data_IF_135553354228
#
_entry.id   IF_135553354228
#
_cell.length_a   1.000
_cell.length_b   1.000
_cell.length_c   1.000
_cell.angle_alpha   90.00
_cell.angle_beta   90.00
_cell.angle_gamma   90.00
#
_symmetry.space_group_name_H-M   'P 1'
#
loop_
_entity.id
_entity.type
_entity.pdbx_description
1 polymer ?
#
# COMPACT_ATOMS: atom_id res chain seq x y z
N UNK A 1 11.28 13.63 28.22
CA UNK A 1 12.81 13.97 27.56
C UNK A 1 12.24 15.63 28.71
N UNK A 2 12.92 15.80 29.48
CA UNK A 2 13.44 17.24 30.31
C UNK A 2 13.55 18.19 29.20
N UNK A 3 12.21 19.03 29.16
CA UNK A 3 13.00 20.24 27.93
C UNK A 3 14.16 20.90 28.68
N UNK A 4 14.81 20.73 29.58
CA UNK A 4 15.99 21.58 29.85
C UNK A 4 17.25 20.69 29.07
N UNK A 5 16.91 19.62 28.63
CA UNK A 5 18.14 18.51 27.84
C UNK A 5 17.51 19.04 26.35
N UNK A 6 16.73 19.19 25.61
CA UNK A 6 16.12 19.81 24.55
C UNK A 6 16.63 21.06 24.46
N UNK A 7 16.94 22.13 25.01
CA UNK A 7 17.49 23.30 24.70
C UNK A 7 18.67 23.42 25.12
N UNK A 8 19.08 22.45 25.60
CA UNK A 8 20.85 22.53 26.10
C UNK A 8 21.63 21.93 24.48
N UNK A 9 20.73 20.66 24.00
CA UNK A 9 21.32 19.91 22.56
C UNK A 9 21.06 21.17 21.91
N UNK A 10 19.61 21.80 21.79
CA UNK A 10 19.04 22.79 20.54
C UNK A 10 20.28 24.13 20.64
N UNK A 11 20.73 24.39 21.91
CA UNK A 11 22.22 25.57 22.07
C UNK A 11 23.15 25.09 21.57
N UNK A 12 23.36 23.78 22.06
CA UNK A 12 24.71 23.76 21.30
C UNK A 12 24.35 23.37 19.77
N UNK A 13 23.51 23.16 19.04
CA UNK A 13 23.10 22.95 17.85
C UNK A 13 23.85 24.58 16.65
N UNK A 14 22.75 25.60 17.83
CA UNK A 14 23.02 27.26 17.18
C UNK A 14 24.67 27.51 17.48
N UNK A 15 25.48 26.76 18.17
CA UNK A 15 26.50 27.81 18.26
C UNK A 15 27.19 27.09 17.62
N UNK A 16 27.67 26.10 16.76
CA UNK A 16 28.02 24.75 15.82
C UNK A 16 27.74 25.67 14.23
N UNK A 17 26.21 26.05 14.04
CA UNK A 17 25.63 26.40 13.29
C UNK A 17 25.78 28.22 13.05
N UNK A 18 26.15 28.82 14.07
CA UNK A 18 26.93 30.41 14.31
C UNK A 18 28.08 30.39 13.70
N UNK A 19 28.86 29.23 14.47
CA UNK A 19 30.94 28.96 13.54
C UNK A 19 30.14 28.94 12.25
N UNK A 20 29.67 28.31 11.97
CA UNK A 20 29.77 27.75 10.58
C UNK A 20 29.40 29.03 9.12
N UNK A 21 28.36 29.87 9.61
CA UNK A 21 27.92 31.44 9.62
C UNK A 21 28.90 32.26 9.08
N UNK A 22 29.44 32.57 10.56
CA UNK A 22 30.54 33.53 10.70
C UNK A 22 32.08 32.96 9.79
N UNK A 23 32.35 31.62 9.51
CA UNK A 23 33.08 31.32 8.55
C UNK A 23 32.76 31.65 7.17
N UNK A 24 32.10 31.94 6.61
CA UNK A 24 31.06 31.72 5.34
C UNK A 24 31.05 30.86 4.82
N UNK A 25 31.35 29.37 5.68
CA UNK A 25 30.82 28.13 4.89
C UNK A 25 29.28 27.70 5.27
N UNK A 26 28.56 28.65 5.47
CA UNK A 26 26.85 28.18 5.41
C UNK A 26 26.49 28.08 4.32
N UNK A 27 25.83 26.69 4.50
CA UNK A 27 24.89 26.43 3.11
C UNK A 27 23.94 27.81 2.90
N UNK A 28 23.55 27.88 1.86
CA UNK A 28 22.94 29.33 1.42
C UNK A 28 21.55 29.05 1.64
N UNK A 29 20.69 29.05 3.02
CA UNK A 29 19.44 29.44 2.98
C UNK A 29 19.27 30.58 3.17
N UNK A 30 18.12 30.59 2.02
CA UNK A 30 17.61 31.39 1.09
C UNK A 30 16.40 32.17 2.33
N UNK A 31 17.47 33.04 2.83
CA UNK A 31 16.32 33.73 3.52
C UNK A 31 17.23 35.32 4.10
N UNK A 32 16.20 36.11 3.17
CA UNK A 32 17.03 37.28 2.57
C UNK A 32 17.50 38.36 3.53
N UNK A 33 18.61 38.66 3.33
CA UNK A 33 19.09 40.02 3.71
C UNK A 33 19.93 40.73 2.74
N UNK A 34 19.80 41.49 2.03
CA UNK A 34 20.64 42.16 0.79
C UNK A 34 21.88 42.67 1.98
N UNK A 35 22.90 42.25 2.07
CA UNK A 35 24.14 42.57 2.60
C UNK A 35 25.41 42.70 1.66
N UNK A 36 25.78 43.75 1.91
CA UNK A 36 27.86 44.12 0.76
C UNK A 36 28.10 43.26 0.53
N UNK A 37 28.71 43.04 -0.20
CA UNK A 37 30.36 41.30 -0.38
C UNK A 37 31.38 42.49 0.24
N UNK A 38 31.64 42.39 1.53
CA UNK A 38 33.11 42.55 2.38
C UNK A 38 33.25 40.99 2.82
N UNK A 39 34.37 40.52 2.58
CA UNK A 39 35.41 39.38 2.76
C UNK A 39 35.05 39.66 4.42
N UNK A 40 34.84 38.37 5.02
CA UNK A 40 34.65 38.47 6.33
C UNK A 40 36.17 38.88 6.95
N UNK A 41 36.24 39.51 7.96
CA UNK A 41 37.86 40.03 8.07
C UNK A 41 37.97 39.18 8.80
N UNK A 42 39.64 38.82 9.04
CA UNK A 42 40.31 37.62 9.81
C UNK A 42 40.33 36.89 10.85
N UNK A 43 39.76 38.14 11.82
CA UNK A 43 39.40 38.27 13.27
C UNK A 43 37.53 37.47 13.15
N UNK A 44 36.35 37.74 12.61
CA UNK A 44 35.54 37.28 12.48
C UNK A 44 35.65 35.58 12.29
N UNK A 45 36.60 35.08 11.06
CA UNK A 45 36.77 34.07 10.67
C UNK A 45 37.28 33.29 11.73
N UNK A 46 38.42 34.09 12.30
CA UNK A 46 39.60 33.39 13.97
C UNK A 46 37.91 33.12 14.88
N UNK A 47 37.13 33.75 15.26
CA UNK A 47 36.25 33.78 16.06
C UNK A 47 35.29 32.61 15.63
N UNK A 48 34.95 32.63 14.47
CA UNK A 48 33.98 31.54 13.33
C UNK A 48 34.32 30.11 13.75
N UNK A 49 35.70 30.15 13.77
CA UNK A 49 36.25 28.96 14.09
C UNK A 49 36.39 27.72 15.13
N UNK A 50 36.65 29.20 16.52
CA UNK A 50 36.75 28.63 17.77
C UNK A 50 35.52 28.44 18.24
N UNK A 51 34.56 28.91 17.83
CA UNK A 51 32.67 28.73 17.77
C UNK A 51 31.82 27.41 17.32
N UNK A 52 33.15 27.32 16.21
CA UNK A 52 32.70 26.04 15.53
C UNK A 52 33.33 24.91 16.23
N UNK A 53 34.98 24.99 16.09
CA UNK A 53 35.23 23.54 16.95
C UNK A 53 34.40 23.29 18.54
N UNK A 54 34.00 24.50 19.10
CA UNK A 54 33.48 24.01 20.73
C UNK A 54 32.02 23.63 20.20
N UNK A 55 31.43 24.31 19.40
CA UNK A 55 30.00 23.71 18.63
C UNK A 55 30.10 22.30 18.12
N UNK A 56 31.02 21.59 17.29
CA UNK A 56 31.76 20.32 17.40
C UNK A 56 31.66 19.23 18.10
N UNK A 57 32.50 19.77 18.99
CA UNK A 57 32.96 19.01 20.16
C UNK A 57 31.70 18.70 20.96
N UNK A 58 30.68 19.87 21.39
CA UNK A 58 29.28 19.77 21.72
C UNK A 58 28.92 18.65 21.09
N UNK A 59 28.61 18.80 19.60
CA UNK A 59 27.47 17.95 18.91
C UNK A 59 27.96 16.59 19.18
N UNK A 60 29.13 15.82 19.31
CA UNK A 60 29.20 14.90 19.33
C UNK A 60 29.53 14.26 20.63
N UNK A 61 29.32 15.24 21.69
CA UNK A 61 28.98 14.69 23.19
C UNK A 61 27.29 14.36 23.49
N UNK A 62 26.72 15.46 22.36
CA UNK A 62 25.52 15.79 22.58
C UNK A 62 24.86 14.58 21.60
N UNK A 63 25.32 13.56 21.04
CA UNK A 63 24.54 12.54 20.38
C UNK A 63 24.89 11.15 20.95
N UNK A 64 26.33 11.30 21.90
CA UNK A 64 26.65 10.06 22.79
C UNK A 64 25.23 9.96 23.50
N UNK A 65 24.93 11.24 24.66
CA UNK A 65 24.03 11.73 25.35
C UNK A 65 22.28 11.16 24.75
N UNK A 66 22.11 11.29 23.77
CA UNK A 66 20.89 11.26 23.17
C UNK A 66 20.84 9.74 23.05
N UNK A 67 22.00 9.12 21.99
CA UNK A 67 21.80 7.26 22.16
C UNK A 67 21.83 6.67 23.38
N UNK A 68 22.51 7.26 24.55
CA UNK A 68 22.36 6.88 25.93
C UNK A 68 20.74 7.03 26.18
N UNK A 69 19.93 7.99 26.31
CA UNK A 69 18.77 8.31 26.51
C UNK A 69 17.92 7.27 26.09
N UNK A 70 18.25 7.16 24.63
CA UNK A 70 17.08 6.92 23.80
C UNK A 70 17.20 4.80 24.26
N UNK A 71 18.53 4.22 24.65
CA UNK A 71 18.23 2.87 25.29
C UNK A 71 17.66 3.00 26.36
N UNK A 72 18.44 4.01 27.40
CA UNK A 72 17.33 3.77 28.54
C UNK A 72 15.49 3.40 28.25
N UNK A 73 15.61 4.73 27.10
CA UNK A 73 14.04 4.52 27.29
C UNK A 73 13.35 3.18 26.48
N UNK A 74 14.05 2.57 25.50
CA UNK A 74 14.06 1.18 25.54
C UNK A 74 13.52 0.02 26.52
N UNK A 75 14.47 0.15 27.25
CA UNK A 75 14.30 -0.77 28.38
C UNK A 75 13.60 -0.33 29.57
N UNK A 76 12.85 0.82 29.48
CA UNK A 76 11.90 1.40 30.47
C UNK A 76 10.84 0.50 29.79
N UNK A 77 10.43 1.18 28.77
CA UNK A 77 9.48 0.29 27.61
C UNK A 77 9.20 -0.93 28.15
N UNK A 78 10.53 -2.10 27.36
CA UNK A 78 10.50 -3.32 27.73
C UNK A 78 9.83 -3.36 29.14
N UNK A 79 10.53 -3.42 30.15
CA UNK A 79 10.29 -3.57 31.42
C UNK A 79 8.56 -2.99 31.17
N UNK A 80 7.73 -1.99 31.34
CA UNK A 80 6.77 -1.50 31.15
C UNK A 80 5.67 -2.46 30.65
N UNK A 81 6.14 -3.01 29.59
CA UNK A 81 5.55 -4.14 28.78
C UNK A 81 5.20 -5.23 29.41
N UNK A 82 6.60 -5.67 29.94
CA UNK A 82 6.09 -6.82 30.84
C UNK A 82 5.78 -6.74 32.17
N UNK A 83 5.37 -5.45 32.49
CA UNK A 83 4.49 -5.08 33.92
C UNK A 83 3.72 -5.04 33.85
N UNK A 84 2.81 -4.87 32.68
CA UNK A 84 1.61 -4.75 32.03
C UNK A 84 1.07 -6.02 31.65
N UNK A 85 1.48 -6.93 31.01
CA UNK A 85 1.60 -8.14 30.18
C UNK A 85 1.94 -9.21 31.15
N UNK A 86 2.41 -8.82 32.49
CA UNK A 86 3.31 -10.04 33.47
C UNK A 86 4.10 -11.13 32.63
N UNK A 87 3.85 -10.88 31.23
CA UNK A 87 4.17 -12.27 30.63
C UNK A 87 5.76 -11.71 29.70
N UNK A 88 7.18 -11.53 30.08
CA UNK A 88 7.98 -11.46 29.76
C UNK A 88 8.57 -12.49 28.81
N UNK A 89 7.74 -14.07 28.73
CA UNK A 89 8.78 -14.93 27.98
C UNK A 89 7.89 -14.58 26.37
N UNK A 90 6.50 -13.72 26.40
CA UNK A 90 6.24 -13.51 25.21
C UNK A 90 6.96 -12.19 24.25
N UNK A 91 7.65 -11.65 25.28
CA UNK A 91 7.90 -10.12 24.25
C UNK A 91 9.75 -11.30 23.49
N UNK A 92 10.05 -11.96 24.61
CA UNK A 92 11.29 -12.79 24.05
C UNK A 92 11.09 -13.53 22.50
N UNK A 93 9.79 -14.13 22.62
CA UNK A 93 9.54 -15.16 21.50
C UNK A 93 9.53 -14.33 20.35
N UNK A 94 8.66 -12.86 20.62
CA UNK A 94 8.49 -12.56 19.62
C UNK A 94 9.74 -11.38 19.02
N UNK A 95 10.79 -11.16 20.29
CA UNK A 95 12.44 -10.48 19.72
C UNK A 95 12.56 -11.73 18.75
N UNK A 96 12.53 -13.08 19.24
CA UNK A 96 13.38 -14.23 18.28
C UNK A 96 13.02 -14.35 17.46
N UNK A 97 11.52 -14.22 16.92
CA UNK A 97 10.75 -14.22 15.66
C UNK A 97 11.27 -12.82 14.68
N UNK A 98 11.40 -11.76 15.28
CA UNK A 98 12.07 -10.99 14.52
C UNK A 98 13.29 -10.96 14.09
N UNK A 99 14.15 -11.47 15.15
CA UNK A 99 15.54 -11.58 14.88
C UNK A 99 15.07 -13.09 13.83
N UNK A 100 15.02 -14.37 13.93
CA UNK A 100 15.01 -15.21 12.99
C UNK A 100 14.00 -14.53 11.37
N UNK A 101 13.63 -13.63 11.39
CA UNK A 101 13.23 -13.22 9.68
C UNK A 101 13.51 -12.21 9.52
N UNK A 102 14.76 -11.78 9.68
CA UNK A 102 15.72 -10.20 9.96
C UNK A 102 15.83 -9.87 8.28
N UNK A 103 15.42 -11.17 7.35
CA UNK A 103 15.46 -11.11 5.79
C UNK A 103 14.90 -10.20 5.38
N UNK A 104 13.44 -10.07 5.74
CA UNK A 104 12.18 -9.67 5.08
C UNK A 104 11.61 -7.64 4.84
N UNK A 105 12.65 -7.09 5.75
CA UNK A 105 12.31 -5.68 6.27
C UNK A 105 13.70 -4.62 5.89
N UNK A 106 13.54 -4.69 4.19
CA UNK A 106 14.32 -3.24 3.55
C UNK A 106 13.77 -2.26 3.19
N UNK A 107 13.78 -1.02 4.17
CA UNK A 107 13.58 0.11 4.10
C UNK A 107 15.16 1.04 3.24
N UNK A 108 14.14 0.61 1.91
CA UNK A 108 15.40 1.99 0.93
C UNK A 108 14.68 3.07 0.35
N UNK A 109 14.70 3.83 1.15
CA UNK A 109 14.40 5.08 0.81
C UNK A 109 15.77 6.28 1.57
N UNK A 110 16.00 7.53 1.05
CA UNK A 110 17.49 8.10 1.10
C UNK A 110 17.29 8.45 2.71
N UNK A 111 16.02 9.02 2.98
CA UNK A 111 15.17 9.68 4.35
C UNK A 111 15.46 8.75 5.23
N UNK A 112 15.50 7.57 5.03
CA UNK A 112 15.01 5.75 6.10
C UNK A 112 15.46 6.51 7.43
N UNK A 113 16.60 6.65 7.14
CA UNK A 113 17.70 6.79 8.21
C UNK A 113 16.92 8.57 9.32
N UNK A 114 15.98 9.25 8.96
CA UNK A 114 15.28 10.79 9.68
C UNK A 114 14.21 9.39 10.63
N UNK A 115 13.77 8.32 10.09
CA UNK A 115 12.06 7.76 10.57
C UNK A 115 13.17 6.30 11.33
N UNK A 116 14.30 6.33 11.29
CA UNK A 116 15.10 5.16 11.56
C UNK A 116 14.52 4.23 13.50
N UNK A 117 14.41 5.50 14.14
CA UNK A 117 14.07 5.33 15.29
C UNK A 117 12.69 4.64 15.71
N UNK A 118 11.93 4.77 14.63
CA UNK A 118 10.47 4.14 14.51
C UNK A 118 10.62 2.65 14.36
N UNK A 119 11.87 2.11 13.76
CA UNK A 119 12.10 0.66 13.41
C UNK A 119 12.65 -0.19 14.94
N UNK A 120 11.99 -1.46 15.21
CA UNK A 120 12.71 -2.26 15.81
C UNK A 120 14.14 -2.89 15.54
N UNK A 121 14.14 -2.97 14.17
CA UNK A 121 15.08 -3.44 13.98
C UNK A 121 16.24 -2.18 12.92
N UNK A 122 17.02 -2.22 12.47
CA UNK A 122 18.05 -1.14 11.99
C UNK A 122 17.53 -1.53 10.19
N UNK A 123 17.41 -0.40 9.06
CA UNK A 123 17.28 -0.42 7.72
C UNK A 123 18.55 -0.75 7.48
N UNK A 124 18.77 -2.42 6.82
CA UNK A 124 19.89 -2.71 6.28
C UNK A 124 20.70 -1.58 4.85
N UNK A 125 21.26 -1.26 4.78
CA UNK A 125 22.32 -0.36 3.75
C UNK A 125 23.37 1.03 4.52
N UNK A 126 22.81 1.22 5.85
CA UNK A 126 23.70 2.62 6.46
C UNK A 126 24.39 1.79 7.28
N UNK A 127 26.23 1.39 6.67
CA UNK A 127 26.88 1.34 7.08
C UNK A 127 27.42 2.12 8.54
N UNK A 128 27.12 3.25 8.66
CA UNK A 128 27.68 4.15 9.70
C UNK A 128 26.46 4.56 10.42
N UNK A 129 25.35 4.04 10.48
CA UNK A 129 24.21 4.23 11.53
C UNK A 129 24.79 3.22 13.09
N UNK A 130 25.18 4.60 13.48
CA UNK A 130 25.57 4.12 15.24
C UNK A 130 24.12 3.81 16.09
N UNK A 131 23.69 2.48 16.24
CA UNK A 131 22.70 2.11 16.49
C UNK A 131 21.61 2.96 17.24
N UNK A 132 20.59 3.46 16.76
CA UNK A 132 19.73 4.40 17.99
C UNK A 132 19.18 3.70 19.02
N UNK A 133 18.80 2.13 18.64
CA UNK A 133 18.66 1.11 19.56
C UNK A 133 19.31 0.12 20.12
N UNK A 134 19.30 -0.03 21.39
CA UNK A 134 20.57 -1.37 22.09
C UNK A 134 19.89 -2.32 21.08
N UNK A 135 21.24 -3.70 20.71
CA UNK A 135 20.60 -5.01 20.03
C UNK A 135 19.45 -5.69 20.49
N UNK A 136 18.53 -5.99 19.62
CA UNK A 136 17.66 -7.26 20.00
C UNK A 136 18.25 -8.16 21.30
N UNK A 137 19.60 -9.13 20.76
CA UNK A 137 19.92 -9.63 22.38
C UNK A 137 20.67 -8.89 23.61
N UNK A 138 20.87 -7.54 23.42
CA UNK A 138 21.26 -7.27 24.65
C UNK A 138 19.41 -6.48 25.50
N UNK A 139 18.37 -6.70 24.36
CA UNK A 139 16.99 -6.94 25.27
C UNK A 139 16.50 -7.93 25.60
N UNK A 140 16.49 -9.18 24.78
CA UNK A 140 16.32 -10.84 25.10
C UNK A 140 17.21 -11.08 26.85
N UNK A 141 18.35 -10.46 26.34
CA UNK A 141 19.19 -11.13 27.97
C UNK A 141 18.61 -10.35 29.43
N UNK A 142 18.03 -8.90 28.65
CA UNK A 142 17.29 -8.06 30.13
C UNK A 142 16.07 -8.63 30.35
N UNK A 143 15.70 -9.30 29.54
CA UNK A 143 14.15 -9.95 29.78
C UNK A 143 14.68 -11.06 30.74
N UNK A 144 15.23 -11.88 29.90
CA UNK A 144 15.74 -13.10 30.62
C UNK A 144 15.81 -12.86 32.03
N UNK A 145 16.97 -11.70 32.36
CA UNK A 145 17.39 -11.22 33.58
C UNK A 145 15.91 -11.02 35.03
N UNK A 146 14.55 -10.40 33.98
CA UNK A 146 13.68 -10.59 34.75
C UNK A 146 13.00 -11.39 35.03
N UNK A 147 12.97 -12.75 34.66
CA UNK A 147 12.30 -14.23 34.80
C UNK A 147 11.64 -14.67 33.60
N UNK A 148 11.96 -13.96 32.39
CA UNK A 148 11.65 -15.04 31.08
C UNK A 148 11.93 -16.31 31.45
N UNK A 149 11.29 -17.07 31.15
CA UNK A 149 11.45 -18.41 30.71
C UNK A 149 11.58 -18.74 29.26
N UNK A 150 12.32 -19.26 28.96
CA UNK A 150 12.38 -20.07 27.24
C UNK A 150 10.53 -20.46 27.39
N UNK A 151 9.66 -19.99 26.32
CA UNK A 151 9.07 -21.14 26.34
C UNK A 151 9.50 -22.05 25.55
N UNK A 152 9.28 -23.62 26.02
CA UNK A 152 9.79 -24.48 25.49
C UNK A 152 9.26 -24.56 23.87
N UNK A 153 10.42 -24.14 23.00
CA UNK A 153 10.21 -23.72 21.78
C UNK A 153 8.47 -24.65 21.24
N UNK A 154 7.65 -24.30 21.04
CA UNK A 154 7.18 -25.00 19.82
C UNK A 154 8.20 -24.90 18.73
N UNK A 155 8.88 -25.90 18.62
CA UNK A 155 9.66 -25.84 17.07
C UNK A 155 8.23 -26.28 16.47
N UNK A 156 7.64 -25.44 16.35
CA UNK A 156 7.01 -25.14 14.77
C UNK A 156 8.66 -25.14 13.96
N UNK A 157 8.92 -26.26 12.99
CA UNK A 157 9.29 -26.45 12.51
C UNK A 157 8.38 -26.04 11.55
N UNK A 158 8.68 -24.66 10.37
CA UNK A 158 8.31 -24.80 9.64
C UNK A 158 8.90 -25.66 8.71
N UNK A 159 7.82 -27.03 8.61
CA UNK A 159 8.00 -27.97 7.95
C UNK A 159 8.44 -27.55 6.13
N UNK A 160 9.23 -27.40 5.71
CA UNK A 160 9.70 -27.13 4.36
C UNK A 160 8.54 -28.29 3.85
N UNK A 161 7.73 -28.33 3.67
CA UNK A 161 6.57 -28.84 3.02
C UNK A 161 7.14 -29.44 1.67
N UNK A 162 7.91 -30.46 1.61
CA UNK A 162 7.47 -31.32 0.15
C UNK A 162 6.59 -30.97 -0.18
N UNK A 163 7.07 -30.45 -1.76
CA UNK A 163 5.87 -30.07 -2.77
C UNK A 163 4.96 -30.84 -3.90
N UNK A 164 4.80 -32.14 -3.13
CA UNK A 164 4.09 -33.15 -3.40
C UNK A 164 2.55 -33.82 -2.90
N UNK A 165 2.33 -33.67 -1.67
CA UNK A 165 1.55 -34.09 -1.36
C UNK A 165 0.35 -32.64 0.00
N UNK A 166 0.21 -31.76 -0.82
CA UNK A 166 -0.41 -30.57 -0.03
C UNK A 166 -1.84 -30.37 -1.39
N UNK A 167 -2.78 -30.99 -1.23
CA UNK A 167 -3.74 -30.62 -1.62
C UNK A 167 -4.64 -29.66 -0.25
N UNK A 168 -4.94 -28.17 -1.15
CA UNK A 168 -5.38 -27.12 -0.38
C UNK A 168 -4.28 -25.88 0.53
N UNK A 169 -3.99 -25.73 0.05
CA UNK A 169 -3.93 -23.79 0.43
C UNK A 169 -2.46 -23.03 0.09
N UNK A 170 -3.03 -22.20 -0.78
CA UNK A 170 -1.86 -21.09 -0.75
C UNK A 170 -2.11 -20.13 -0.01
N UNK A 171 -1.94 -20.27 1.38
CA UNK A 171 -1.84 -18.82 1.92
C UNK A 171 -0.90 -17.64 1.39
N UNK A 172 -1.29 -16.81 0.29
CA UNK A 172 -1.14 -15.65 -0.23
C UNK A 172 -0.89 -14.47 0.97
N UNK A 173 0.24 -14.60 1.03
CA UNK A 173 0.90 -13.71 2.38
C UNK A 173 0.31 -12.20 2.09
N UNK A 174 -0.39 -11.39 2.94
CA UNK A 174 -0.62 -10.38 2.52
C UNK A 174 0.45 -9.24 2.25
N UNK A 175 2.05 -9.51 2.23
CA UNK A 175 3.15 -9.12 1.86
C UNK A 175 3.08 -9.13 0.27
N UNK A 176 2.71 -10.47 -0.33
CA UNK A 176 2.56 -10.21 -1.88
C UNK A 176 1.67 -9.72 -2.53
N UNK A 177 0.76 -9.28 -1.67
CA UNK A 177 -0.34 -8.64 -2.91
C UNK A 177 0.32 -6.78 -2.60
N UNK A 178 1.12 -6.80 -1.67
CA UNK A 178 1.73 -5.36 -1.79
C UNK A 178 2.68 -5.18 -2.36
N UNK A 179 3.37 -6.26 -2.82
CA UNK A 179 4.77 -5.90 -3.56
C UNK A 179 4.07 -6.10 -5.02
N UNK A 180 3.24 -6.83 -5.34
CA UNK A 180 2.41 -6.86 -6.60
C UNK A 180 2.29 -5.84 -6.80
N UNK A 181 1.17 -5.11 -5.95
CA UNK A 181 0.73 -3.55 -6.16
C UNK A 181 1.92 -2.55 -6.53
N UNK A 182 2.72 -2.74 -5.43
CA UNK A 182 4.08 -1.78 -5.71
C UNK A 182 4.96 -1.96 -7.02
N UNK A 183 4.58 -3.45 -7.33
CA UNK A 183 5.45 -3.66 -8.66
C UNK A 183 4.64 -3.06 -9.93
N UNK A 184 3.22 -3.24 -9.79
CA UNK A 184 2.37 -2.37 -10.91
C UNK A 184 2.44 -0.76 -11.27
N UNK A 185 2.65 -0.50 -9.78
CA UNK A 185 2.50 0.99 -9.97
C UNK A 185 4.12 1.74 -10.94
N UNK A 186 4.93 0.77 -10.32
CA UNK A 186 6.91 1.78 -10.52
C UNK A 186 6.76 1.40 -12.29
N UNK A 187 6.07 0.66 -12.63
CA UNK A 187 6.12 0.16 -14.40
C UNK A 187 5.17 1.42 -15.01
N UNK A 188 4.27 2.26 -14.71
CA UNK A 188 3.55 3.00 -14.83
C UNK A 188 4.54 4.08 -15.96
N UNK A 189 4.18 4.23 -16.45
CA UNK A 189 5.22 5.49 -17.81
C UNK A 189 4.61 7.02 -17.43
N UNK A 190 5.56 7.58 -16.74
CA UNK A 190 5.08 8.75 -16.67
C UNK A 190 4.12 9.94 -17.34
N UNK A 191 3.86 9.98 -18.80
CA UNK A 191 2.82 10.22 -19.35
C UNK A 191 1.38 9.91 -18.64
N UNK A 192 1.30 8.55 -18.64
CA UNK A 192 0.32 8.10 -18.26
C UNK A 192 -0.17 8.17 -16.64
N UNK A 193 0.81 8.41 -16.03
CA UNK A 193 0.68 8.86 -14.72
C UNK A 193 0.33 10.30 -14.70
N UNK A 194 0.85 11.51 -15.41
CA UNK A 194 -0.02 12.79 -15.47
C UNK A 194 -1.38 12.78 -16.06
N UNK A 195 -1.02 12.23 -17.03
CA UNK A 195 -3.30 11.96 -17.53
C UNK A 195 -4.04 11.34 -16.61
N UNK A 196 -3.50 10.53 -15.61
CA UNK A 196 -4.26 9.75 -14.75
C UNK A 196 -4.82 10.82 -14.06
N UNK A 197 -4.53 12.11 -13.75
CA UNK A 197 -4.41 13.46 -12.82
C UNK A 197 -4.95 14.58 -13.45
N UNK A 198 -5.17 14.48 -14.97
CA UNK A 198 -5.91 15.42 -15.80
C UNK A 198 -7.41 14.99 -16.07
N UNK A 199 -8.55 16.18 -16.16
CA UNK A 199 -10.10 15.70 -16.09
C UNK A 199 -9.45 15.87 -17.50
N UNK A 200 -8.60 16.09 -18.55
CA UNK A 200 -8.85 16.35 -20.21
C UNK A 200 -8.80 15.28 -20.53
N UNK A 201 -7.76 14.62 -20.22
CA UNK A 201 -7.08 13.43 -20.80
C UNK A 201 -7.47 11.71 -19.93
N UNK A 202 -7.70 12.07 -19.20
CA UNK A 202 -8.54 10.75 -17.90
C UNK A 202 -9.22 9.69 -19.29
N UNK A 203 -10.07 10.01 -19.95
CA UNK A 203 -10.88 9.40 -20.67
C UNK A 203 -10.26 8.59 -21.67
N UNK A 204 -9.16 9.43 -22.47
CA UNK A 204 -8.37 8.67 -23.22
C UNK A 204 -7.66 7.56 -23.12
N UNK A 205 -6.91 8.03 -21.34
CA UNK A 205 -6.41 7.23 -20.85
C UNK A 205 -6.88 5.52 -20.55
N UNK A 206 -8.05 5.75 -20.13
CA UNK A 206 -9.07 4.40 -19.80
C UNK A 206 -9.06 3.81 -21.36
N UNK A 207 -9.99 4.41 -22.08
CA UNK A 207 -10.05 3.94 -23.46
C UNK A 207 -8.91 3.09 -23.56
N UNK A 208 -7.88 4.21 -23.92
CA UNK A 208 -6.56 2.75 -24.19
C UNK A 208 -5.80 1.87 -23.85
N UNK A 209 -6.44 2.21 -21.96
CA UNK A 209 -5.92 0.40 -21.13
C UNK A 209 -6.96 -0.19 -21.55
N UNK A 210 -7.94 -0.04 -21.80
CA UNK A 210 -9.52 -0.89 -22.50
C UNK A 210 -8.87 -1.88 -23.49
N UNK A 211 -8.28 -1.09 -24.51
CA UNK A 211 -7.76 -1.50 -25.86
C UNK A 211 -6.57 -2.56 -25.49
N UNK A 212 -5.72 -2.03 -24.79
CA UNK A 212 -4.82 -2.52 -24.53
C UNK A 212 -4.62 -3.84 -23.92
N UNK A 213 -5.81 -4.17 -23.32
CA UNK A 213 -5.74 -5.53 -22.20
C UNK A 213 -6.88 -6.51 -23.04
N UNK A 214 -7.45 -6.09 -24.40
CA UNK A 214 -7.91 -7.00 -25.14
C UNK A 214 -7.15 -7.66 -26.29
N UNK A 215 -7.78 -9.04 -26.63
CA UNK A 215 -7.00 -9.95 -27.51
C UNK A 215 -6.52 -9.13 -28.20
N UNK A 216 -5.61 -9.62 -29.00
CA UNK A 216 -5.00 -8.95 -30.69
C UNK A 216 -5.56 -9.01 -31.64
N UNK A 217 -6.80 -9.90 -31.74
CA UNK A 217 -7.92 -9.88 -32.86
C UNK A 217 -8.92 -8.79 -32.79
N UNK A 218 -9.07 -8.62 -31.33
CA UNK A 218 -10.17 -7.92 -31.25
C UNK A 218 -9.74 -5.90 -31.21
N UNK A 219 -8.42 -5.62 -31.08
CA UNK A 219 -7.82 -4.36 -31.10
C UNK A 219 -8.78 -3.57 -32.03
N UNK A 220 -8.13 -4.27 -33.39
CA UNK A 220 -8.94 -3.42 -34.18
C UNK A 220 -9.99 -2.50 -34.04
N UNK A 221 -10.91 -3.90 -33.59
CA UNK A 221 -12.56 -3.18 -33.65
C UNK A 221 -12.35 -2.05 -32.42
N UNK A 222 -11.84 -2.45 -31.51
CA UNK A 222 -12.12 -1.53 -30.57
C UNK A 222 -11.43 0.15 -30.71
N UNK A 223 -10.12 0.03 -31.72
CA UNK A 223 -9.55 1.24 -32.04
C UNK A 223 -10.51 2.02 -32.83
N UNK A 224 -11.45 0.71 -33.91
CA UNK A 224 -12.22 1.59 -34.64
C UNK A 224 -13.37 2.19 -33.70
N UNK A 225 -13.76 1.48 -32.64
CA UNK A 225 -14.66 2.00 -31.45
C UNK A 225 -13.68 3.57 -30.97
N UNK A 226 -12.94 3.52 -30.45
CA UNK A 226 -12.51 4.73 -29.74
C UNK A 226 -12.44 5.68 -30.73
N UNK A 227 -12.44 5.72 -31.68
CA UNK A 227 -12.50 6.72 -32.77
C UNK A 227 -13.52 7.26 -32.96
N UNK A 228 -14.60 6.67 -33.06
CA UNK A 228 -16.59 7.32 -32.71
C UNK A 228 -16.89 7.99 -31.73
N UNK A 229 -16.03 7.78 -30.49
CA UNK A 229 -16.38 8.44 -29.48
C UNK A 229 -15.78 9.44 -28.62
N UNK A 230 -14.07 9.67 -29.43
CA UNK A 230 -13.06 10.22 -29.11
C UNK A 230 -13.60 11.95 -29.85
N UNK A 231 -13.06 13.02 -29.03
CA UNK A 231 -12.51 14.37 -30.25
C UNK A 231 -11.41 14.28 -31.23
N UNK A 232 -10.96 14.96 -31.97
CA UNK A 232 -9.87 15.21 -32.40
C UNK A 232 -8.01 14.93 -31.33
N UNK A 233 -8.89 16.00 -30.43
CA UNK A 233 -7.62 16.25 -29.89
C UNK A 233 -6.89 15.14 -28.92
N UNK A 234 -8.34 14.90 -28.29
CA UNK A 234 -8.04 13.29 -27.58
C UNK A 234 -7.68 12.52 -28.20
N UNK A 235 -8.07 11.78 -29.56
CA UNK A 235 -7.48 10.46 -30.15
C UNK A 235 -6.19 11.21 -30.51
N UNK A 236 -5.62 12.09 -30.31
CA UNK A 236 -3.83 12.14 -30.76
C UNK A 236 -3.31 11.93 -29.74
N UNK A 237 -3.88 12.16 -28.47
CA UNK A 237 -3.60 11.49 -26.78
C UNK A 237 -3.80 10.29 -26.93
N UNK A 238 -4.91 9.68 -27.37
CA UNK A 238 -5.21 8.31 -27.11
C UNK A 238 -4.09 7.43 -27.77
N UNK A 239 -3.54 7.53 -28.73
CA UNK A 239 -3.06 7.11 -29.62
C UNK A 239 -1.15 7.08 -29.06
N UNK A 240 -0.75 8.01 -28.39
CA UNK A 240 0.10 8.38 -27.66
C UNK A 240 0.05 7.01 -26.32
N UNK A 241 -1.41 7.72 -25.23
CA UNK A 241 -1.10 5.90 -24.54
C UNK A 241 -0.79 4.67 -24.98
N UNK A 242 -2.01 4.86 -25.94
CA UNK A 242 -1.60 3.41 -26.86
C UNK A 242 -0.59 2.53 -26.49
N UNK A 243 0.50 3.61 -27.55
CA UNK A 243 1.93 3.10 -27.49
C UNK A 243 2.70 2.74 -26.34
N UNK A 244 1.92 3.72 -25.32
CA UNK A 244 2.86 3.82 -24.18
C UNK A 244 2.44 2.15 -23.30
N UNK A 245 1.07 2.01 -23.31
CA UNK A 245 0.55 0.96 -22.65
C UNK A 245 1.13 -0.50 -23.27
N UNK A 246 1.74 -0.50 -24.35
CA UNK A 246 1.30 -2.18 -24.70
C UNK A 246 2.12 -2.64 -24.35
N UNK A 247 3.38 -2.20 -23.89
CA UNK A 247 4.98 -3.04 -23.30
C UNK A 247 4.04 -3.67 -21.43
N UNK A 248 3.02 -2.97 -21.39
CA UNK A 248 2.36 -2.95 -19.88
C UNK A 248 2.02 -4.66 -19.60
N UNK A 249 2.31 -5.16 -18.80
CA UNK A 249 1.69 -6.06 -17.67
C UNK A 249 -0.35 -5.36 -17.40
N UNK A 250 -1.07 -6.61 -17.92
CA UNK A 250 -2.46 -6.58 -17.70
C UNK A 250 -2.69 -6.26 -16.34
N UNK A 251 -2.24 -7.01 -15.45
CA UNK A 251 -2.36 -6.91 -14.13
C UNK A 251 -1.89 -5.59 -13.63
N UNK A 252 -1.68 -4.52 -14.17
CA UNK A 252 -1.82 -3.22 -13.72
C UNK A 252 -2.96 -2.54 -14.44
N UNK A 253 -3.76 -3.09 -15.19
CA UNK A 253 -4.93 -2.07 -15.84
C UNK A 253 -5.84 -1.78 -14.08
N UNK A 254 -5.91 -2.20 -13.41
CA UNK A 254 -6.42 -2.18 -12.14
C UNK A 254 -6.03 -1.09 -11.34
N UNK A 255 -4.51 -1.10 -11.17
CA UNK A 255 -3.80 0.05 -10.40
C UNK A 255 -4.07 1.30 -11.28
N UNK A 256 -4.13 1.36 -13.03
CA UNK A 256 -4.23 2.76 -13.70
C UNK A 256 -5.24 3.31 -13.01
N UNK A 257 -6.15 2.28 -13.51
CA UNK A 257 -8.10 2.41 -13.11
C UNK A 257 -7.98 3.16 -11.46
N UNK A 258 -7.40 2.71 -10.88
CA UNK A 258 -7.29 3.20 -9.04
C UNK A 258 -6.40 4.87 -9.30
N UNK A 259 -5.75 5.12 -9.88
CA UNK A 259 -5.39 6.26 -9.83
C UNK A 259 -6.07 7.14 -10.57
N UNK A 260 -7.13 6.80 -11.60
CA UNK A 260 -8.03 7.83 -12.01
C UNK A 260 -8.36 8.90 -11.18
N UNK A 261 -8.67 8.56 -9.88
CA UNK A 261 -9.59 8.60 -8.71
C UNK A 261 -9.71 10.37 -8.92
N UNK A 262 -8.47 10.88 -8.49
CA UNK A 262 -8.64 12.40 -8.67
C UNK A 262 -8.95 13.03 -9.31
N UNK A 263 -8.99 12.68 -10.63
CA UNK A 263 -8.70 13.11 -12.13
C UNK A 263 -10.81 12.99 -12.65
N UNK A 264 -11.02 12.04 -12.10
CA UNK A 264 -12.47 11.36 -12.18
C UNK A 264 -13.77 12.26 -11.31
N UNK A 265 -13.12 12.36 -10.25
CA UNK A 265 -14.11 13.15 -8.38
C UNK A 265 -13.65 14.94 -8.95
N UNK A 266 -13.13 15.13 -9.94
CA UNK A 266 -12.72 16.29 -10.22
C UNK A 266 -13.62 16.94 -11.48
N UNK A 267 -13.98 16.08 -12.22
CA UNK A 267 -15.11 16.07 -13.33
C UNK A 267 -16.50 16.91 -12.80
N UNK A 268 -17.15 17.53 -13.36
CA UNK A 268 -18.59 18.24 -13.56
C UNK A 268 -19.39 16.77 -12.99
N UNK A 269 -20.46 16.69 -12.38
CA UNK A 269 -21.65 16.24 -12.64
C UNK A 269 -22.50 15.99 -14.05
N UNK A 270 -21.98 16.56 -15.06
CA UNK A 270 -22.32 16.37 -16.26
C UNK A 270 -21.71 16.24 -16.72
N UNK A 271 -20.21 16.42 -16.84
CA UNK A 271 -18.79 15.45 -17.28
C UNK A 271 -18.88 14.15 -16.89
N UNK A 272 -19.10 13.96 -15.70
CA UNK A 272 -18.93 12.54 -15.20
C UNK A 272 -20.23 11.75 -15.52
N UNK A 273 -21.04 12.00 -15.81
CA UNK A 273 -22.39 10.98 -16.46
C UNK A 273 -21.93 10.83 -17.70
N UNK A 274 -21.33 11.98 -18.63
CA UNK A 274 -20.99 11.63 -19.95
C UNK A 274 -20.00 10.42 -19.99
N UNK A 275 -18.58 11.08 -19.39
CA UNK A 275 -17.86 9.89 -19.01
C UNK A 275 -18.47 7.97 -19.07
N UNK A 276 -18.87 8.19 -18.43
CA UNK A 276 -19.70 6.92 -17.78
C UNK A 276 -20.47 6.09 -18.70
N UNK A 277 -21.23 7.22 -19.65
CA UNK A 277 -22.11 6.97 -20.35
C UNK A 277 -21.38 6.23 -21.61
N UNK A 278 -20.12 7.03 -21.98
CA UNK A 278 -18.73 6.76 -22.79
C UNK A 278 -18.70 5.34 -23.26
N UNK A 279 -17.95 5.10 -21.72
CA UNK A 279 -17.23 3.99 -21.05
C UNK A 279 -18.16 2.80 -21.05
N UNK A 280 -19.17 2.87 -21.06
CA UNK A 280 -20.70 1.74 -20.79
C UNK A 280 -20.80 1.25 -22.22
N UNK A 281 -20.98 2.11 -23.40
CA UNK A 281 -21.14 2.66 -24.81
C UNK A 281 -19.71 1.62 -25.09
N UNK A 282 -18.87 2.18 -25.16
CA UNK A 282 -17.18 1.29 -25.32
C UNK A 282 -17.50 -0.02 -24.95
N UNK A 283 -17.42 -0.16 -23.65
CA UNK A 283 -17.38 -1.84 -23.23
C UNK A 283 -19.13 -3.05 -24.20
N UNK A 284 -20.23 -2.00 -24.17
CA UNK A 284 -21.06 -3.03 -25.06
C UNK A 284 -21.14 -2.95 -26.50
N UNK A 285 -20.10 -2.41 -26.72
CA UNK A 285 -19.86 -2.23 -28.35
C UNK A 285 -19.29 -3.60 -29.25
N UNK A 286 -19.11 -4.51 -28.37
CA UNK A 286 -18.16 -5.61 -29.49
C UNK A 286 -19.29 -6.74 -28.46
N UNK A 287 -20.16 -7.01 -27.66
CA UNK A 287 -21.24 -7.54 -27.44
C UNK A 287 -20.61 -8.85 -26.79
N UNK A 288 -19.37 -8.88 -26.33
CA UNK A 288 -19.05 -9.40 -25.21
C UNK A 288 -17.80 -8.74 -23.93
N UNK A 289 -18.36 -8.86 -22.78
CA UNK A 289 -17.58 -7.64 -22.16
C UNK A 289 -16.89 -8.98 -21.27
N UNK A 290 -15.50 -8.85 -20.82
CA UNK A 290 -14.48 -8.96 -20.59
C UNK A 290 -14.54 -9.26 -19.45
N UNK A 291 -13.98 -9.83 -18.19
CA UNK A 291 -14.16 -9.90 -16.73
C UNK A 291 -12.71 -8.72 -16.22
N UNK A 292 -12.08 -7.80 -17.53
CA UNK A 292 -10.90 -6.63 -16.91
C UNK A 292 -11.98 -5.51 -17.58
N UNK A 293 -12.53 -5.55 -18.78
CA UNK A 293 -13.72 -4.40 -18.82
C UNK A 293 -14.60 -4.16 -17.72
N UNK A 294 -15.08 -5.07 -17.53
CA UNK A 294 -16.19 -5.04 -16.71
C UNK A 294 -15.75 -4.65 -14.81
N UNK A 295 -14.47 -4.48 -14.23
CA UNK A 295 -13.55 -4.69 -13.37
C UNK A 295 -13.29 -3.43 -13.15
N UNK A 296 -12.36 -2.65 -14.43
CA UNK A 296 -12.44 -1.51 -14.68
C UNK A 296 -13.09 -0.36 -14.80
N UNK A 297 -14.80 -0.93 -15.32
CA UNK A 297 -16.12 0.00 -15.32
C UNK A 297 -16.47 0.18 -14.34
N UNK A 298 -16.24 -1.27 -13.03
CA UNK A 298 -16.74 -1.06 -11.63
C UNK A 298 -15.80 -0.08 -10.82
N UNK A 299 -14.47 -0.53 -10.57
CA UNK A 299 -13.55 0.62 -9.95
C UNK A 299 -14.08 2.23 -10.42
N UNK A 300 -14.25 2.14 -11.82
CA UNK A 300 -14.17 3.62 -12.26
C UNK A 300 -15.78 4.27 -11.72
N UNK A 301 -17.34 3.61 -11.77
CA UNK A 301 -18.25 4.03 -11.16
C UNK A 301 -18.00 4.04 -9.85
N UNK A 302 -17.43 3.31 -9.12
CA UNK A 302 -17.08 3.23 -7.69
C UNK A 302 -16.59 4.68 -7.43
N UNK A 303 -15.88 5.09 -7.97
CA UNK A 303 -15.11 6.17 -8.13
C UNK A 303 -15.88 7.61 -8.44
N UNK A 304 -16.62 7.56 -9.39
CA UNK A 304 -17.43 8.55 -9.59
C UNK A 304 -18.61 8.45 -8.89
N UNK A 305 -19.35 7.79 -8.16
CA UNK A 305 -20.43 7.50 -7.50
C UNK A 305 -19.96 8.35 -5.82
N UNK A 306 -20.38 9.59 -5.46
CA UNK A 306 -20.10 10.01 -3.82
C UNK A 306 -20.72 8.79 -3.27
N UNK A 307 -20.12 8.79 -2.46
CA UNK A 307 -20.87 7.61 -1.02
C UNK A 307 -21.76 8.78 -0.12
N UNK A 308 -22.74 9.37 -0.64
CA UNK A 308 -24.16 9.91 -0.50
C UNK A 308 -24.38 9.13 1.07
N UNK A 309 -24.15 10.37 2.20
CA UNK A 309 -24.77 9.95 3.90
C UNK A 309 -26.10 9.31 3.57
N UNK A 310 -26.74 9.72 2.57
CA UNK A 310 -28.77 9.01 2.26
C UNK A 310 -28.47 7.68 1.86
N UNK A 311 -27.49 7.12 1.57
CA UNK A 311 -27.51 5.54 1.44
C UNK A 311 -27.43 4.76 2.49
N UNK A 312 -28.49 3.78 3.27
CA UNK A 312 -28.58 3.13 4.51
C UNK A 312 -27.86 2.23 4.65
N UNK A 313 -26.38 2.89 5.31
CA UNK A 313 -26.00 1.67 5.65
C UNK A 313 -26.61 -0.11 6.31
N UNK A 314 -25.57 -0.99 5.34
CA UNK A 314 -26.31 -2.35 6.09
C UNK A 314 -25.02 -2.66 6.75
N UNK A 315 -25.95 -3.39 8.04
CA UNK A 315 -25.04 -3.66 8.95
C UNK A 315 -24.92 -5.34 9.13
N UNK A 316 -25.44 -5.99 8.20
CA UNK A 316 -25.53 -7.25 8.29
C UNK A 316 -25.46 -7.98 7.46
N UNK A 317 -24.22 -8.68 7.26
CA UNK A 317 -23.98 -9.88 5.94
C UNK A 317 -25.44 -10.37 5.72
N UNK A 318 -25.64 -11.52 6.66
CA UNK A 318 -27.47 -11.86 6.02
C UNK A 318 -28.33 -10.75 5.24
N UNK A 319 -28.16 -9.63 5.45
CA UNK A 319 -29.24 -8.43 4.27
C UNK A 319 -28.50 -8.37 3.52
N UNK A 320 -27.67 -8.98 2.45
CA UNK A 320 -27.26 -9.02 1.64
C UNK A 320 -26.53 -10.59 1.35
N UNK A 321 -27.18 -11.47 1.47
CA UNK A 321 -26.62 -13.32 1.48
C UNK A 321 -27.25 -13.43 -0.20
N UNK A 322 -27.78 -13.22 -0.21
CA UNK A 322 -27.92 -13.08 -2.07
C UNK A 322 -26.81 -12.17 -2.80
N UNK A 323 -25.93 -11.10 -2.63
CA UNK A 323 -24.43 -10.85 -3.18
C UNK A 323 -23.76 -11.40 -3.05
N UNK A 324 -23.87 -12.04 -1.91
CA UNK A 324 -22.13 -12.59 -1.41
C UNK A 324 -22.35 -14.33 -2.03
N UNK A 325 -23.70 -14.58 -1.80
CA UNK A 325 -23.59 -16.30 -2.80
C UNK A 325 -23.50 -16.49 -3.74
N UNK A 326 -24.17 -14.87 -4.80
CA UNK A 326 -23.49 -14.69 -6.54
C UNK A 326 -22.10 -14.32 -6.19
N UNK A 327 -20.92 -13.64 -5.78
CA UNK A 327 -20.04 -13.56 -5.70
C UNK A 327 -19.20 -14.50 -5.31
N UNK A 328 -19.06 -14.98 -4.46
CA UNK A 328 -18.69 -16.32 -4.32
C UNK A 328 -18.58 -17.92 -5.16
N UNK A 329 -19.65 -18.09 -5.72
CA UNK A 329 -19.91 -18.34 -6.84
C UNK A 329 -19.19 -18.21 -7.86
N UNK A 330 -18.95 -17.23 -8.48
CA UNK A 330 -18.55 -16.03 -9.47
C UNK A 330 -16.42 -16.64 -9.31
N UNK A 331 -16.39 -16.57 -7.68
CA UNK A 331 -14.87 -16.38 -7.58
C UNK A 331 -14.38 -17.91 -7.67
N UNK A 332 -15.32 -19.04 -7.09
CA UNK A 332 -14.98 -19.93 -7.05
C UNK A 332 -14.99 -21.14 -8.63
N UNK A 333 -16.13 -20.58 -9.27
CA UNK A 333 -16.02 -20.85 -10.85
C UNK A 333 -14.59 -20.57 -11.36
N UNK A 334 -14.15 -19.46 -11.28
CA UNK A 334 -12.83 -18.83 -12.25
C UNK A 334 -11.35 -19.09 -11.28
N UNK A 335 -11.81 -20.01 -10.25
CA UNK A 335 -10.08 -20.10 -9.61
C UNK A 335 -9.96 -21.32 -10.01
N UNK A 336 -10.06 -21.83 -11.25
CA UNK A 336 -9.93 -23.59 -11.54
C UNK A 336 -9.70 -25.03 -10.65
N UNK A 337 -10.73 -24.28 -9.53
CA UNK A 337 -10.75 -25.57 -8.93
C UNK A 337 -11.69 -26.87 -9.42
N UNK A 338 -11.57 -27.69 -9.06
CA UNK A 338 -12.32 -29.31 -9.21
C UNK A 338 -13.84 -28.85 -8.42
N UNK A 339 -14.71 -29.42 -8.83
CA UNK A 339 -16.20 -29.36 -8.19
C UNK A 339 -16.38 -29.87 -7.10
N UNK A 340 -15.37 -30.85 -6.68
CA UNK A 340 -15.33 -30.95 -5.00
C UNK A 340 -14.79 -30.04 -4.11
N UNK A 341 -13.57 -29.28 -4.70
CA UNK A 341 -13.07 -28.42 -4.02
C UNK A 341 -13.66 -27.00 -4.16
N UNK A 342 -14.29 -26.94 -5.04
CA UNK A 342 -15.39 -25.66 -5.00
C UNK A 342 -17.10 -25.57 -4.42
N UNK A 343 -17.28 -27.15 -3.98
CA UNK A 343 -18.31 -27.34 -2.64
C UNK A 343 -17.57 -27.26 -1.24
N UNK A 344 -16.70 -27.80 -1.36
CA UNK A 344 -15.58 -27.65 0.01
C UNK A 344 -15.22 -26.32 0.61
N UNK A 345 -14.69 -25.73 -0.70
CA UNK A 345 -14.63 -24.17 -0.49
C UNK A 345 -15.99 -23.06 0.16
N UNK A 346 -17.24 -23.63 -0.36
CA UNK A 346 -18.58 -23.21 -0.32
C UNK A 346 -18.86 -22.96 1.01
N UNK A 347 -18.79 -24.37 1.45
CA UNK A 347 -19.08 -24.69 2.86
C UNK A 347 -18.21 -24.13 4.04
N UNK A 348 -16.56 -24.22 3.32
CA UNK A 348 -15.53 -22.99 4.34
C UNK A 348 -15.71 -21.96 4.23
N UNK A 349 -16.93 -21.12 3.11
CA UNK A 349 -16.90 -19.60 3.35
C UNK A 349 -18.24 -19.65 4.15
N UNK A 350 -19.11 -20.32 3.92
CA UNK A 350 -20.70 -20.54 4.93
C UNK A 350 -20.08 -20.30 6.85
N UNK A 351 -19.15 -21.38 6.57
CA UNK A 351 -18.57 -21.20 8.04
C UNK A 351 -18.38 -20.14 8.67
N UNK A 352 -17.26 -19.23 7.85
CA UNK A 352 -16.67 -18.01 8.14
C UNK A 352 -17.65 -17.21 8.57
N UNK A 353 -18.61 -16.89 7.02
CA UNK A 353 -19.72 -15.87 7.33
C UNK A 353 -20.79 -15.75 7.87
N UNK A 354 -21.79 -17.52 8.04
CA UNK A 354 -23.02 -17.49 8.57
C UNK A 354 -24.02 -17.93 7.53
N UNK A 355 -23.97 -17.15 6.09
CA UNK A 355 -24.38 -17.06 5.06
C UNK A 355 -24.82 -18.62 4.28
N UNK A 356 -26.22 -19.07 4.19
CA UNK A 356 -25.91 -20.63 3.53
C UNK A 356 -25.82 -20.10 1.95
N UNK A 357 -24.96 -20.55 1.22
CA UNK A 357 -24.86 -20.48 -0.25
C UNK A 357 -25.16 -21.80 -0.89
N UNK A 358 -25.58 -23.00 -0.48
CA UNK A 358 -26.09 -23.33 -0.94
C UNK A 358 -25.32 -24.40 -1.83
N UNK A 359 -25.41 -25.78 -2.43
CA UNK A 359 -24.67 -26.18 -3.35
C UNK A 359 -24.36 -26.46 -4.98
N UNK A 360 -25.60 -25.59 -5.43
CA UNK A 360 -25.30 -25.67 -6.68
C UNK A 360 -24.50 -24.39 -7.21
N UNK A 361 -23.86 -25.11 -7.48
CA UNK A 361 -22.93 -23.89 -8.72
C UNK A 361 -23.64 -23.06 -9.83
N UNK A 362 -23.59 -21.89 -9.08
CA UNK A 362 -24.56 -20.28 -9.89
C UNK A 362 -22.87 -20.21 -10.94
N UNK A 363 -23.48 -19.73 -12.18
CA UNK A 363 -22.45 -18.74 -13.29
C UNK A 363 -23.75 -17.30 -13.62
N UNK A 364 -23.36 -16.38 -12.45
CA UNK A 364 -24.07 -15.12 -12.78
C UNK A 364 -23.06 -14.61 -13.46
N UNK A 365 -24.10 -13.66 -14.33
CA UNK A 365 -23.75 -12.59 -15.92
C UNK A 365 -23.14 -11.54 -14.77
N UNK A 366 -22.24 -10.62 -15.62
CA UNK A 366 -21.77 -9.32 -15.37
C UNK A 366 -22.49 -8.29 -14.82
N UNK A 367 -23.71 -8.43 -15.38
CA UNK A 367 -24.89 -7.70 -14.75
C UNK A 367 -25.48 -7.76 -13.37
N UNK A 368 -25.50 -9.42 -12.96
CA UNK A 368 -25.87 -9.69 -11.50
C UNK A 368 -24.73 -9.71 -10.72
N UNK A 369 -23.65 -9.89 -11.31
CA UNK A 369 -22.18 -9.43 -10.53
C UNK A 369 -22.37 -7.86 -10.39
N UNK A 370 -22.26 -7.27 -11.24
CA UNK A 370 -22.70 -5.64 -10.68
C UNK A 370 -23.58 -5.49 -9.76
N UNK A 371 -24.70 -5.79 -9.77
CA UNK A 371 -25.73 -5.60 -9.04
C UNK A 371 -25.50 -6.23 -7.71
N UNK A 372 -24.60 -7.52 -7.32
CA UNK A 372 -24.33 -7.67 -6.00
C UNK A 372 -22.99 -6.66 -5.57
N UNK A 373 -21.95 -6.47 -6.26
CA UNK A 373 -21.04 -5.86 -5.58
C UNK A 373 -21.47 -4.20 -5.25
N UNK A 374 -22.61 -3.58 -6.06
CA UNK A 374 -23.25 -2.62 -5.68
C UNK A 374 -24.01 -2.72 -4.24
N UNK A 375 -24.71 -4.02 -3.94
CA UNK A 375 -24.96 -4.22 -2.68
C UNK A 375 -24.28 -4.46 -1.65
N UNK A 376 -23.02 -4.87 -1.98
CA UNK A 376 -21.86 -4.68 -0.95
C UNK A 376 -21.28 -3.42 -0.34
N UNK A 377 -21.25 -2.63 -1.82
CA UNK A 377 -20.77 -1.51 -0.89
C UNK A 377 -21.50 -0.55 0.23
N UNK A 378 -22.64 -1.13 0.13
CA UNK A 378 -22.86 -0.30 1.52
C UNK A 378 -23.12 -1.07 2.64
N UNK A 379 -22.49 -2.12 2.76
CA UNK A 379 -22.47 -3.34 3.70
C UNK A 379 -21.10 -2.43 4.75
N UNK A 380 -21.01 -2.61 6.49
CA UNK A 380 -20.28 -1.96 6.89
C UNK A 380 -18.77 -2.48 7.01
N UNK A 381 -17.66 -1.84 7.01
CA UNK A 381 -16.30 -2.16 6.51
C UNK A 381 -16.12 -3.31 7.38
N UNK A 382 -16.19 -3.50 8.63
CA UNK A 382 -15.66 -5.08 9.08
C UNK A 382 -16.72 -6.28 8.60
N UNK A 383 -18.01 -6.63 8.57
CA UNK A 383 -18.24 -7.27 7.74
C UNK A 383 -17.34 -7.65 6.29
N UNK A 384 -17.25 -6.28 5.57
CA UNK A 384 -16.57 -6.46 4.24
C UNK A 384 -15.10 -7.22 3.83
N UNK A 385 -14.57 -6.61 5.38
CA UNK A 385 -12.95 -7.34 5.68
C UNK A 385 -13.60 -9.19 5.78
N UNK A 386 -14.04 -9.26 6.58
CA UNK A 386 -14.56 -10.87 6.69
C UNK A 386 -14.67 -11.54 5.42
N UNK A 387 -15.46 -10.97 4.60
CA UNK A 387 -15.71 -11.41 3.44
C UNK A 387 -14.50 -11.48 2.52
N UNK A 388 -13.55 -10.62 2.23
CA UNK A 388 -12.17 -10.60 1.47
C UNK A 388 -11.55 -11.82 2.25
N UNK A 389 -11.42 -11.96 3.94
CA UNK A 389 -10.53 -12.52 4.14
C UNK A 389 -10.96 -14.11 3.65
N UNK A 390 -12.38 -14.56 3.79
CA UNK A 390 -12.95 -15.94 3.23
C UNK A 390 -12.63 -15.92 1.79
N UNK A 391 -12.74 -14.90 1.20
CA UNK A 391 -12.27 -15.36 -0.68
C UNK A 391 -10.90 -15.36 -0.88
N UNK A 392 -10.26 -14.94 0.29
CA UNK A 392 -8.62 -14.61 -0.63
C UNK A 392 -7.91 -15.83 -0.80
N UNK A 393 -8.01 -16.98 -0.27
CA UNK A 393 -7.24 -18.55 -0.24
C UNK A 393 -7.75 -19.01 -1.68
N UNK A 394 -8.74 -18.43 -2.35
CA UNK A 394 -9.73 -18.38 -3.78
C UNK A 394 -9.34 -17.76 -4.81
N UNK A 395 -8.47 -16.73 -4.21
CA UNK A 395 -7.88 -15.68 -5.59
C UNK A 395 -7.19 -16.44 -6.21
N UNK A 396 -6.96 -17.26 -7.21
CA UNK A 396 -6.06 -17.61 -8.18
C UNK A 396 -6.74 -17.48 -9.65
N UNK A 397 -6.30 -17.55 -10.46
CA UNK A 397 -6.19 -17.50 -11.82
C UNK A 397 -7.23 -16.28 -12.22
N UNK A 398 -8.42 -16.20 -13.30
CA UNK A 398 -9.31 -15.26 -13.44
C UNK A 398 -9.55 -15.00 -11.88
N UNK A 399 -10.03 -15.66 -10.88
CA UNK A 399 -10.69 -15.44 -9.63
C UNK A 399 -9.54 -14.23 -9.23
N UNK A 400 -8.62 -14.13 -8.91
CA UNK A 400 -7.60 -13.00 -8.75
C UNK A 400 -8.07 -11.62 -9.51
N UNK A 401 -8.55 -11.24 -10.26
CA UNK A 401 -8.87 -10.26 -10.79
C UNK A 401 -10.44 -9.52 -10.40
N UNK A 402 -11.53 -10.43 -10.39
CA UNK A 402 -12.09 -10.46 -9.17
C UNK A 402 -11.98 -10.30 -7.90
N UNK A 403 -11.16 -10.96 -7.12
CA UNK A 403 -10.72 -10.47 -5.63
C UNK A 403 -10.16 -8.57 -5.85
N UNK A 404 -9.15 -8.86 -6.54
CA UNK A 404 -8.65 -7.69 -6.79
C UNK A 404 -9.33 -6.39 -7.35
N UNK A 405 -10.42 -6.47 -7.58
CA UNK A 405 -11.63 -5.69 -8.01
C UNK A 405 -12.38 -5.05 -6.72
N UNK A 406 -12.79 -6.16 -6.39
CA UNK A 406 -13.57 -6.10 -4.95
C UNK A 406 -12.82 -5.53 -4.02
N UNK A 407 -11.17 -5.63 -3.61
CA UNK A 407 -10.63 -5.02 -2.62
C UNK A 407 -10.48 -3.69 -2.67
N UNK A 408 -10.16 -3.34 -4.01
CA UNK A 408 -10.21 -1.84 -4.41
C UNK A 408 -11.46 -1.22 -3.98
N UNK A 409 -12.81 -2.06 -4.30
CA UNK A 409 -13.99 -1.57 -4.46
C UNK A 409 -14.38 -1.30 -3.04
N UNK A 410 -13.81 -1.92 -1.76
CA UNK A 410 -14.55 -2.04 -0.25
C UNK A 410 -13.44 -0.92 0.06
N UNK A 411 -11.81 -0.81 0.10
CA UNK A 411 -11.13 0.14 0.68
C UNK A 411 -11.65 1.22 0.67
N UNK A 412 -12.27 1.91 -0.62
CA UNK A 412 -12.92 3.18 -0.64
C UNK A 412 -14.22 3.50 -0.31
#
# INVERSE_FOLDING_TARGET
LNYRMISLLFGIECMYMAGLRLMGFGHHTRWGWRGSRNSPSIGIAIAGFVLFLLGACGRICADFIKQAVNRQREYLADAMSTEFTRNPSALVGAFEAIQTHRTGGRVLHQNAGQIAQLFIVPPIGQLFSKASHPSLEKRIDRLKQMGAKYPDAPKRKVEASNPSNASGRPLIPEHSLLFVAQQALRNIPGPCWEAAHDKKNVLSLILALLVNSAPEEEQSIQESLASRHLNSDQLSVYHEYRRLLVSMPTSSALAIASICAPALKALDSSERKSTLDTLVAFIKADSEISLLEWSVLMIIEFELSDRSDSQRRIKRLRDVSDAVSKLSHAMLSRAELTTEHQRFALKTIEENTGIQLGDALLSPNFEELAHAVRSLRNLDDLPQQVLLKSWAPYAQHEATLLYETLEISFTR
#
